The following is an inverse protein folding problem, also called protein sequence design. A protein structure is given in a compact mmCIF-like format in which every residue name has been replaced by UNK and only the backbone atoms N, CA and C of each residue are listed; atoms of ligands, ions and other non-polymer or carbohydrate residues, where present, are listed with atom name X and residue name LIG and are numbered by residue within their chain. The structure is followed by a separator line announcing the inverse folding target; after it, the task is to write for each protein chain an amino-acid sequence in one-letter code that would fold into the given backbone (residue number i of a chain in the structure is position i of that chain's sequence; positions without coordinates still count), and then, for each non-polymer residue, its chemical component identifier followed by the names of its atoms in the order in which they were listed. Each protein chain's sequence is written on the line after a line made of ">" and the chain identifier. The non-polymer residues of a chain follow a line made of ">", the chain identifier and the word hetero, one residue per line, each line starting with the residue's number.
data_IF_400443409015
#
_entry.id   IF_400443409015
#
_cell.length_a   1.000
_cell.length_b   1.000
_cell.length_c   1.000
_cell.angle_alpha   90.00
_cell.angle_beta   90.00
_cell.angle_gamma   90.00
#
_symmetry.space_group_name_H-M   'P 1'
#
loop_
_entity.id
_entity.type
_entity.pdbx_description
1 polymer ?
#
# COMPACT_ATOMS: atom_id res chain seq x y z
N UNK A 1 -46.37 2.73 -15.75
CA UNK A 1 -46.25 2.83 -14.79
C UNK A 1 -46.37 2.01 -14.01
N UNK A 2 -46.47 0.68 -13.39
CA UNK A 2 -46.85 -0.20 -12.62
C UNK A 2 -45.06 -0.58 -12.26
N UNK A 3 -44.30 -0.53 -13.32
CA UNK A 3 -42.72 -0.60 -13.01
C UNK A 3 -41.95 0.36 -11.73
N UNK A 4 -42.33 1.28 -11.71
CA UNK A 4 -41.82 2.33 -11.13
C UNK A 4 -41.66 2.10 -10.26
N UNK A 5 -42.96 2.24 -9.70
CA UNK A 5 -43.12 2.20 -8.23
C UNK A 5 -42.48 0.88 -7.68
N UNK A 6 -42.47 -0.49 -8.45
CA UNK A 6 -41.63 -1.84 -7.52
C UNK A 6 -40.35 -1.48 -7.91
N UNK A 7 -39.54 -0.63 -8.40
CA UNK A 7 -37.99 -0.16 -8.66
C UNK A 7 -37.62 0.79 -7.22
N UNK A 8 -38.49 1.73 -6.80
CA UNK A 8 -38.96 2.44 -6.21
C UNK A 8 -38.95 1.53 -4.71
N UNK A 9 -39.82 0.84 -4.49
CA UNK A 9 -39.68 0.07 -3.34
C UNK A 9 -38.62 -0.77 -3.19
N UNK A 10 -37.92 -1.34 -4.24
CA UNK A 10 -36.52 -2.54 -3.93
C UNK A 10 -35.64 -1.64 -3.83
N UNK A 11 -35.26 -0.56 -4.23
CA UNK A 11 -34.31 0.82 -3.70
C UNK A 11 -34.43 0.95 -2.32
N UNK A 12 -36.04 1.33 -1.44
CA UNK A 12 -35.94 1.82 -0.35
C UNK A 12 -35.51 0.49 0.68
N UNK A 13 -35.80 -0.76 -0.07
CA UNK A 13 -35.40 -1.70 0.79
C UNK A 13 -34.49 -2.13 1.21
N UNK A 14 -33.35 -2.26 0.17
CA UNK A 14 -32.06 -2.45 -0.05
C UNK A 14 -31.29 -1.17 0.76
N UNK A 15 -32.03 0.56 0.58
CA UNK A 15 -31.39 1.41 1.42
C UNK A 15 -31.45 0.99 2.98
N UNK A 16 -32.59 0.68 3.62
CA UNK A 16 -32.98 0.21 5.00
C UNK A 16 -32.33 -1.73 5.19
N UNK A 17 -31.63 -1.97 4.47
CA UNK A 17 -30.45 -3.58 4.98
C UNK A 17 -29.15 -3.18 4.53
N UNK A 18 -28.99 -2.09 4.20
CA UNK A 18 -27.71 -1.63 4.30
C UNK A 18 -27.47 -1.07 6.21
N UNK A 19 -27.46 -1.87 7.47
CA UNK A 19 -27.48 -1.61 8.34
C UNK A 19 -25.75 -0.69 8.51
N UNK A 20 -25.35 -0.84 9.24
CA UNK A 20 -24.30 0.24 9.91
C UNK A 20 -23.14 -0.38 9.05
N UNK A 21 -22.36 -0.28 7.93
CA UNK A 21 -21.35 -0.41 7.58
C UNK A 21 -20.40 0.17 8.49
N UNK A 22 -19.81 -0.49 8.94
CA UNK A 22 -18.58 0.01 10.05
C UNK A 22 -17.44 0.06 8.83
N UNK A 23 -17.19 1.33 8.99
CA UNK A 23 -15.97 1.43 7.95
C UNK A 23 -14.41 1.03 8.10
N UNK A 24 -14.56 -0.08 7.34
CA UNK A 24 -13.33 -0.57 6.60
C UNK A 24 -12.37 -1.27 7.65
N UNK A 25 -12.38 -1.65 8.80
CA UNK A 25 -11.61 -1.68 9.90
C UNK A 25 -11.10 -3.29 9.57
N UNK A 26 -9.66 -3.27 9.71
CA UNK A 26 -9.09 -4.69 9.61
C UNK A 26 -7.99 -5.07 10.56
N UNK A 27 -8.94 -5.80 11.53
CA UNK A 27 -8.71 -5.34 12.89
C UNK A 27 -7.55 -7.35 12.72
N UNK A 28 -6.44 -7.23 12.79
CA UNK A 28 -5.43 -8.47 13.22
C UNK A 28 -5.10 -8.52 14.57
N UNK A 29 -4.94 -9.65 14.70
CA UNK A 29 -3.74 -10.55 15.62
C UNK A 29 -2.22 -9.63 15.99
N UNK A 30 -2.17 -9.46 16.93
CA UNK A 30 -1.01 -8.55 17.44
C UNK A 30 -1.13 -8.50 18.96
N UNK A 31 -0.06 -7.90 19.92
CA UNK A 31 0.33 -7.05 20.76
C UNK A 31 0.69 -5.48 21.17
N UNK A 32 0.36 -5.22 22.11
CA UNK A 32 0.89 -4.02 22.38
C UNK A 32 2.33 -4.36 23.78
N UNK A 33 2.69 -3.26 23.86
CA UNK A 33 4.05 -3.33 24.63
C UNK A 33 3.56 -2.07 25.63
N UNK A 34 3.16 -2.01 26.90
CA UNK A 34 2.93 -0.75 27.92
C UNK A 34 3.98 0.09 28.19
N UNK A 35 4.13 0.96 29.06
CA UNK A 35 4.80 1.35 29.74
C UNK A 35 5.75 0.92 30.68
N UNK A 36 4.55 0.39 31.11
CA UNK A 36 5.16 -0.66 32.35
C UNK A 36 5.77 -1.50 32.21
N UNK A 37 6.16 -2.23 30.94
CA UNK A 37 6.78 -2.87 29.75
C UNK A 37 5.99 -4.39 29.77
N UNK A 38 4.63 -4.24 30.13
CA UNK A 38 4.08 -5.73 30.04
C UNK A 38 3.37 -5.84 28.39
N UNK A 39 3.32 -7.26 27.72
CA UNK A 39 2.84 -7.18 26.91
C UNK A 39 1.12 -7.61 26.92
N UNK A 40 0.29 -7.24 26.46
CA UNK A 40 -1.17 -7.14 26.23
C UNK A 40 -1.53 -7.81 24.72
N UNK A 41 -1.88 -9.09 24.78
CA UNK A 41 -2.01 -9.81 23.48
C UNK A 41 -3.89 -9.06 23.18
N UNK A 42 -4.09 -8.90 22.02
CA UNK A 42 -5.48 -8.84 21.17
C UNK A 42 -5.29 -8.50 19.76
N UNK A 43 -6.72 -7.50 19.39
CA UNK A 43 -6.47 -6.80 18.24
C UNK A 43 -6.02 -5.89 17.50
N UNK A 44 -5.56 -5.44 16.17
CA UNK A 44 -4.93 -4.52 16.32
C UNK A 44 -5.33 -3.84 14.79
N UNK A 45 -5.87 -2.95 14.71
CA UNK A 45 -6.36 -2.11 13.30
C UNK A 45 -5.09 -1.92 12.12
N UNK A 46 -5.34 -2.95 11.38
CA UNK A 46 -4.58 -2.33 10.21
C UNK A 46 -4.67 -1.39 9.56
N UNK A 47 -4.18 -0.31 9.26
CA UNK A 47 -4.28 0.80 8.21
C UNK A 47 -2.98 0.95 7.97
N UNK A 48 -2.53 2.23 7.03
CA UNK A 48 -1.40 2.88 6.28
C UNK A 48 -0.44 3.04 6.81
N UNK A 49 0.85 3.03 6.27
CA UNK A 49 2.21 3.09 6.97
C UNK A 49 2.19 4.82 8.25
N UNK A 50 1.62 6.01 7.45
CA UNK A 50 1.28 7.11 7.64
C UNK A 50 0.00 7.03 8.82
N UNK A 51 -0.96 6.41 8.98
CA UNK A 51 -1.36 6.43 10.16
C UNK A 51 -1.12 5.66 11.28
N UNK A 52 -0.16 4.18 11.01
CA UNK A 52 -0.05 3.45 12.43
C UNK A 52 1.61 4.00 12.49
N UNK A 53 2.19 4.81 11.94
CA UNK A 53 3.07 6.16 12.79
C UNK A 53 2.61 7.23 13.46
N UNK A 54 1.51 7.09 13.83
CA UNK A 54 0.64 8.11 14.79
C UNK A 54 -0.34 7.62 15.61
N UNK A 55 -0.79 6.81 15.44
CA UNK A 55 -2.15 5.93 16.28
C UNK A 55 -2.06 4.53 15.94
N UNK A 56 -2.07 3.99 17.65
CA UNK A 56 -2.19 2.16 17.16
C UNK A 56 -3.85 2.12 17.66
N UNK A 57 -4.73 1.99 17.28
CA UNK A 57 -6.31 1.37 17.64
C UNK A 57 -6.16 -0.10 17.80
N UNK A 58 -6.79 -0.46 19.11
CA UNK A 58 -6.35 -1.59 19.87
C UNK A 58 -7.38 -2.26 20.28
N UNK A 59 -7.86 -3.10 20.68
CA UNK A 59 -8.85 -4.18 21.36
C UNK A 59 -8.41 -5.39 21.62
N UNK A 60 -8.93 -5.67 22.90
CA UNK A 60 -8.39 -7.00 23.77
C UNK A 60 -9.37 -8.17 23.17
N UNK A 61 -10.75 -8.20 22.27
CA UNK A 61 -10.84 -9.01 22.02
C UNK A 61 -12.37 -8.34 20.68
N UNK A 62 -12.88 -8.91 19.46
CA UNK A 62 -13.65 -8.86 18.91
C UNK A 62 -14.52 -8.22 19.39
N UNK A 63 -15.17 -7.56 19.99
CA UNK A 63 -16.54 -7.23 21.11
C UNK A 63 -16.11 -5.92 22.03
N UNK A 64 -15.01 -6.05 22.34
CA UNK A 64 -14.51 -4.81 23.09
C UNK A 64 -14.38 -3.49 21.66
N UNK A 65 -14.85 -2.22 22.57
CA UNK A 65 -14.60 -0.89 21.86
C UNK A 65 -13.01 -0.47 21.61
N UNK A 66 -12.77 -0.29 20.67
CA UNK A 66 -11.39 0.53 19.73
C UNK A 66 -10.51 1.36 20.78
N UNK A 67 -9.77 0.95 21.42
CA UNK A 67 -9.05 2.16 21.99
C UNK A 67 -7.81 2.90 21.13
N UNK A 68 -7.98 4.01 20.87
CA UNK A 68 -6.65 4.75 20.03
C UNK A 68 -5.78 5.21 20.99
N UNK A 69 -4.75 4.14 20.95
CA UNK A 69 -3.23 4.15 21.81
C UNK A 69 -2.64 5.46 20.74
N UNK A 70 -1.80 6.39 21.50
CA UNK A 70 -0.61 6.72 21.07
C UNK A 70 0.61 6.65 21.56
N UNK A 71 2.30 7.16 20.95
CA UNK A 71 3.17 7.08 21.18
C UNK A 71 3.41 7.30 22.81
N UNK A 72 2.69 7.98 23.26
CA UNK A 72 2.51 8.73 25.23
C UNK A 72 1.82 7.57 26.07
N UNK A 73 0.81 6.75 25.28
CA UNK A 73 0.38 5.55 25.52
C UNK A 73 0.97 3.94 25.82
N UNK A 74 1.85 3.78 24.84
CA UNK A 74 2.53 2.49 25.03
C UNK A 74 3.92 2.53 24.08
N UNK A 75 4.60 1.47 24.53
CA UNK A 75 6.09 1.84 24.14
C UNK A 75 6.38 1.54 22.48
N UNK A 76 5.18 0.18 22.27
CA UNK A 76 5.76 -0.39 20.73
C UNK A 76 4.03 -1.19 20.91
N UNK A 77 3.97 -1.52 19.33
CA UNK A 77 2.99 -2.36 19.39
C UNK A 77 3.28 -3.24 17.55
N UNK A 78 2.53 -4.65 17.69
CA UNK A 78 3.41 -5.50 16.60
C UNK A 78 2.04 -6.59 16.33
N UNK A 79 1.96 -6.76 14.84
CA UNK A 79 1.13 -7.04 14.31
C UNK A 79 2.14 -8.41 14.42
N UNK A 80 0.78 -9.74 14.75
CA UNK A 80 2.01 -11.39 14.77
C UNK A 80 2.15 -11.68 13.29
N UNK A 81 3.47 -11.80 13.58
CA UNK A 81 4.24 -12.31 12.18
C UNK A 81 4.68 -11.49 10.55
N UNK A 82 4.16 -9.93 11.19
CA UNK A 82 4.44 -8.65 10.38
C UNK A 82 4.40 -7.49 10.85
N UNK A 83 4.07 -6.33 10.96
CA UNK A 83 4.87 -5.33 11.36
C UNK A 83 5.00 -5.23 12.92
N UNK A 84 5.99 -4.69 13.32
CA UNK A 84 6.73 -3.87 14.51
C UNK A 84 6.78 -2.57 14.43
N UNK A 85 6.11 -1.51 15.42
CA UNK A 85 6.12 -0.39 15.67
C UNK A 85 6.31 0.01 17.26
N UNK A 86 7.31 0.52 16.90
CA UNK A 86 7.95 1.28 18.49
C UNK A 86 8.02 2.60 18.57
N UNK A 87 8.00 3.22 19.87
CA UNK A 87 7.84 4.67 20.25
C UNK A 87 9.59 5.26 20.17
N UNK A 88 9.67 5.82 19.47
CA UNK A 88 10.81 6.72 19.40
C UNK A 88 11.07 8.15 19.53
N UNK A 89 11.64 9.28 19.58
CA UNK A 89 11.78 11.07 19.47
C UNK A 89 12.40 10.75 18.01
N UNK A 90 11.90 11.00 17.32
CA UNK A 90 12.62 11.82 15.83
C UNK A 90 12.79 13.73 16.11
N UNK A 91 14.07 13.53 15.64
CA UNK A 91 14.97 15.24 15.87
C UNK A 91 14.64 15.75 14.19
N UNK A 92 14.10 16.56 13.67
CA UNK A 92 13.50 17.21 12.27
C UNK A 92 14.21 18.38 12.62
N UNK A 93 15.59 19.27 12.56
CA UNK A 93 16.28 20.43 12.76
C UNK A 93 15.62 21.52 13.66
N UNK A 94 14.42 21.12 14.49
CA UNK A 94 13.68 22.26 14.77
C UNK A 94 12.55 21.85 15.85
N UNK A 95 11.91 20.60 15.73
CA UNK A 95 11.09 20.16 16.24
C UNK A 95 11.49 18.65 16.52
N UNK A 96 11.72 18.10 17.96
CA UNK A 96 11.40 16.98 18.39
C UNK A 96 10.27 16.32 18.61
N UNK A 97 10.11 15.07 17.58
CA UNK A 97 8.71 14.20 17.88
C UNK A 97 8.51 12.94 18.66
N UNK A 98 7.92 12.66 19.01
CA UNK A 98 7.36 11.25 19.76
C UNK A 98 6.88 10.88 18.88
N UNK A 99 7.11 9.86 18.19
CA UNK A 99 6.03 8.94 17.29
C UNK A 99 6.35 6.85 17.29
N UNK A 100 5.43 6.72 17.06
CA UNK A 100 5.53 5.39 16.22
C UNK A 100 6.09 5.48 14.95
N UNK A 101 7.65 4.21 14.84
CA UNK A 101 8.51 4.40 13.96
C UNK A 101 8.50 2.98 13.64
N UNK A 102 8.36 2.19 12.35
CA UNK A 102 8.24 0.99 11.64
C UNK A 102 9.87 0.36 12.06
N UNK A 103 9.74 -0.73 12.87
CA UNK A 103 11.08 -1.68 13.00
C UNK A 103 11.36 -2.24 11.84
N UNK A 104 12.13 -2.31 10.79
CA UNK A 104 12.89 -2.92 9.63
C UNK A 104 13.25 -3.98 9.99
N UNK A 105 14.50 -3.69 10.16
CA UNK A 105 15.62 -5.04 10.33
C UNK A 105 16.13 -4.65 11.88
N UNK A 106 16.27 -5.66 12.60
CA UNK A 106 16.69 -5.88 14.14
C UNK A 106 18.22 -6.02 13.95
N UNK A 107 19.48 -5.87 14.21
CA UNK A 107 20.62 -5.99 14.17
C UNK A 107 21.48 -5.29 15.20
N UNK A 108 22.96 -5.62 14.90
CA UNK A 108 24.06 -4.88 14.91
C UNK A 108 23.80 -3.15 15.09
N UNK A 109 23.35 -2.86 13.75
CA UNK A 109 22.87 -1.75 13.05
C UNK A 109 21.01 -1.90 12.92
N UNK A 110 20.66 -1.10 13.71
CA UNK A 110 18.68 -1.29 12.95
C UNK A 110 18.44 -0.17 12.50
N UNK A 111 17.58 -1.02 11.18
CA UNK A 111 16.77 0.22 10.58
C UNK A 111 15.20 0.34 10.93
N UNK A 112 15.12 1.68 10.48
CA UNK A 112 13.47 2.63 10.94
C UNK A 112 13.00 3.16 10.12
N UNK A 113 11.53 2.99 9.83
CA UNK A 113 10.66 4.06 8.43
C UNK A 113 9.94 4.57 9.35
N UNK A 114 9.86 5.73 9.10
CA UNK A 114 8.80 6.42 9.12
C UNK A 114 8.01 7.33 8.10
N UNK A 115 6.76 7.43 8.16
CA UNK A 115 5.79 7.55 6.96
C UNK A 115 5.19 8.66 7.55
N UNK A 116 4.64 10.11 6.84
CA UNK A 116 4.06 10.65 7.30
C UNK A 116 3.37 11.44 5.60
N UNK A 117 2.39 13.02 6.24
CA UNK A 117 1.98 13.24 4.84
C UNK A 117 2.95 14.03 4.08
N UNK A 118 4.26 14.40 4.48
CA UNK A 118 5.33 14.91 4.05
C UNK A 118 6.20 14.37 3.10
N UNK A 119 6.03 12.51 3.61
CA UNK A 119 6.66 12.04 3.10
C UNK A 119 7.50 11.00 3.70
N UNK A 120 8.12 10.02 3.39
CA UNK A 120 9.23 8.88 3.48
C UNK A 120 10.82 8.96 4.19
N UNK A 121 10.92 8.29 5.20
CA UNK A 121 11.87 8.93 6.50
C UNK A 121 12.38 7.65 6.77
N UNK A 122 13.86 7.48 6.42
CA UNK A 122 14.56 6.43 7.24
C UNK A 122 15.37 6.72 7.82
N UNK A 123 15.76 5.87 8.76
CA UNK A 123 16.56 5.87 10.02
C UNK A 123 17.62 4.98 10.28
N UNK A 124 18.97 4.96 10.86
CA UNK A 124 19.40 4.10 11.25
C UNK A 124 20.18 4.29 12.63
N UNK A 125 20.56 3.00 14.01
CA UNK A 125 21.35 3.09 15.06
C UNK A 125 21.75 2.06 15.16
N UNK A 126 22.74 2.22 15.87
CA UNK A 126 24.24 1.77 16.28
C UNK A 126 23.88 1.51 17.90
N UNK A 127 23.06 0.67 18.45
CA UNK A 127 22.30 0.32 19.80
C UNK A 127 22.36 1.74 20.97
N UNK A 128 23.20 2.89 20.72
CA UNK A 128 22.92 3.89 21.22
C UNK A 128 22.35 4.45 21.80
N UNK A 129 20.90 4.02 21.00
CA UNK A 129 19.46 5.33 21.31
C UNK A 129 19.48 6.43 20.46
N UNK A 130 20.38 6.56 19.48
CA UNK A 130 20.60 7.83 18.30
C UNK A 130 20.36 7.47 17.37
N UNK A 131 19.16 8.12 16.96
CA UNK A 131 18.65 8.19 15.23
C UNK A 131 19.64 8.90 14.50
N UNK A 132 20.11 8.34 13.51
CA UNK A 132 20.19 8.83 12.46
C UNK A 132 19.50 9.22 10.98
N UNK A 133 19.52 10.20 10.80
CA UNK A 133 18.01 10.40 9.06
C UNK A 133 18.99 10.26 8.46
N UNK A 134 18.67 9.25 7.63
CA UNK A 134 19.06 9.00 5.87
C UNK A 134 18.53 10.23 4.74
N UNK A 135 18.57 11.62 4.79
CA UNK A 135 18.48 12.28 4.13
C UNK A 135 19.25 12.90 2.88
N UNK A 136 18.10 13.01 1.73
CA UNK A 136 18.61 13.43 0.42
C UNK A 136 17.90 14.84 0.85
N UNK A 137 19.43 16.15 0.37
CA UNK A 137 19.20 17.39 -0.05
C UNK A 137 19.17 17.85 -0.92
N UNK A 138 18.37 18.74 -1.37
CA UNK A 138 17.88 19.18 -2.53
C UNK A 138 19.24 20.42 -2.44
N UNK A 139 20.07 20.99 -3.40
CA UNK A 139 21.36 21.70 -3.30
C UNK A 139 21.03 22.80 -4.51
N UNK A 140 21.11 23.92 -4.68
CA UNK A 140 21.05 24.93 -5.56
C UNK A 140 22.56 25.22 -5.48
N UNK A 141 23.04 25.13 -7.25
CA UNK A 141 24.08 26.04 -7.18
C UNK A 141 24.02 26.74 -8.46
N UNK A 142 24.22 28.16 -7.88
CA UNK A 142 24.69 29.02 -8.61
C UNK A 142 25.63 28.92 -9.83
N UNK A 143 25.44 29.16 -11.33
CA UNK A 143 26.80 28.88 -11.71
C UNK A 143 27.59 30.95 -11.90
N UNK A 144 28.62 30.65 -11.22
CA UNK A 144 29.32 32.27 -11.36
C UNK A 144 29.56 33.05 -12.64
N UNK A 145 29.59 32.19 -13.45
CA UNK A 145 29.90 32.53 -15.32
C UNK A 145 28.42 32.83 -15.59
N UNK A 146 27.09 32.52 -15.22
CA UNK A 146 26.29 33.29 -16.16
C UNK A 146 25.17 32.65 -15.14
N UNK A 147 24.77 33.91 -14.74
CA UNK A 147 23.59 34.54 -13.55
C UNK A 147 22.28 34.02 -13.84
N UNK A 148 22.15 33.36 -15.18
CA UNK A 148 20.24 32.77 -15.30
C UNK A 148 20.37 31.53 -15.28
N UNK A 149 21.44 30.57 -14.69
CA UNK A 149 21.09 29.06 -14.95
C UNK A 149 21.34 28.84 -13.24
N UNK A 150 20.52 27.97 -12.56
CA UNK A 150 20.18 27.57 -11.17
C UNK A 150 20.35 26.15 -11.93
N UNK A 151 21.17 25.04 -11.38
CA UNK A 151 21.11 23.59 -11.51
C UNK A 151 20.68 23.62 -9.98
N UNK A 152 19.96 22.22 -10.25
CA UNK A 152 19.56 21.53 -8.67
C UNK A 152 20.17 20.08 -9.00
N UNK A 153 20.71 19.78 -7.87
CA UNK A 153 21.24 18.48 -7.63
C UNK A 153 20.79 17.93 -6.24
N UNK A 154 20.41 16.77 -6.23
CA UNK A 154 20.37 15.74 -4.77
C UNK A 154 20.99 15.56 -4.18
N UNK A 155 21.79 15.71 -2.93
CA UNK A 155 23.37 15.71 -2.46
C UNK A 155 22.47 14.38 -1.70
N UNK A 156 23.33 13.19 -1.78
CA UNK A 156 22.64 12.30 -1.12
C UNK A 156 23.80 11.55 0.39
N UNK A 157 22.83 13.04 1.11
CA UNK A 157 23.43 12.87 2.18
C UNK A 157 23.46 11.40 3.54
N UNK A 158 22.98 10.83 2.75
CA UNK A 158 22.90 9.10 3.39
C UNK A 158 23.92 8.46 3.48
N UNK A 159 24.47 9.09 1.88
CA UNK A 159 25.43 7.85 1.57
C UNK A 159 27.11 8.18 2.75
N UNK A 160 27.26 9.66 2.78
CA UNK A 160 28.36 9.69 4.26
C UNK A 160 27.28 9.45 5.22
N UNK A 161 26.69 9.14 5.45
CA UNK A 161 25.96 8.92 6.78
C UNK A 161 26.44 7.08 6.48
N UNK A 162 26.24 6.34 6.03
CA UNK A 162 26.16 5.07 5.55
C UNK A 162 27.54 4.95 5.42
N UNK A 163 28.74 5.57 5.25
CA UNK A 163 29.78 5.02 5.37
C UNK A 163 30.49 5.39 6.03
N UNK A 164 30.54 6.60 7.39
CA UNK A 164 30.40 6.90 8.66
C UNK A 164 30.19 5.38 9.66
N UNK A 165 28.56 4.64 9.50
CA UNK A 165 27.87 3.70 10.73
C UNK A 165 28.99 2.76 9.84
N UNK A 166 29.45 2.19 8.66
CA UNK A 166 29.67 0.47 8.13
C UNK A 166 31.47 1.23 8.21
N UNK A 167 31.47 1.80 8.71
CA UNK A 167 33.06 2.22 8.82
C UNK A 167 34.67 0.94 8.99
N UNK A 168 33.66 0.16 9.75
CA UNK A 168 34.42 -0.77 10.06
C UNK A 168 34.38 -2.51 9.09
N UNK A 169 33.68 -1.99 8.02
CA UNK A 169 33.82 -2.63 6.82
C UNK A 169 34.16 -1.98 5.63
N UNK A 170 35.00 -1.37 4.99
CA UNK A 170 35.58 -0.53 3.79
C UNK A 170 34.64 -1.36 2.54
N UNK A 171 35.04 -2.73 2.39
CA UNK A 171 34.61 -3.40 1.41
C UNK A 171 33.10 -3.19 0.95
N UNK A 172 32.34 -2.51 1.78
CA UNK A 172 30.88 -2.11 1.60
C UNK A 172 31.08 -0.66 0.67
N UNK A 173 31.81 0.27 0.53
CA UNK A 173 31.64 1.37 0.29
C UNK A 173 31.40 1.34 -1.54
N UNK A 174 31.77 0.47 -1.93
CA UNK A 174 31.25 0.34 -3.96
C UNK A 174 29.68 -0.26 -3.76
N UNK A 175 29.25 -0.32 -2.57
CA UNK A 175 28.04 -1.35 -2.48
C UNK A 175 26.38 -0.02 -1.91
N UNK A 176 27.39 0.72 -0.65
CA UNK A 176 27.11 1.90 -0.62
C UNK A 176 26.60 3.12 -1.05
N UNK A 177 27.55 3.34 -2.19
CA UNK A 177 27.48 4.37 -3.56
C UNK A 177 26.38 3.77 -4.54
N UNK A 178 26.19 2.79 -4.54
CA UNK A 178 25.10 2.21 -5.31
C UNK A 178 23.77 2.02 -4.73
N UNK A 179 24.21 2.16 -3.66
CA UNK A 179 22.49 1.69 -2.81
C UNK A 179 21.15 2.83 -2.62
N UNK A 180 20.00 2.20 -3.39
CA UNK A 180 19.16 3.66 -3.17
C UNK A 180 18.28 3.87 -1.59
N UNK A 181 17.62 5.14 -1.88
CA UNK A 181 17.40 4.95 -0.26
C UNK A 181 16.05 4.53 -0.46
N UNK A 182 15.95 3.21 0.01
CA UNK A 182 13.79 2.67 -0.42
C UNK A 182 14.68 1.52 0.76
N UNK A 183 13.42 0.57 1.26
CA UNK A 183 12.99 -0.30 2.00
C UNK A 183 14.47 -1.44 1.36
N UNK A 184 13.69 -2.15 0.13
CA UNK A 184 14.77 -3.22 -0.42
C UNK A 184 16.47 -3.05 -0.20
N UNK A 185 16.80 -1.71 -0.84
CA UNK A 185 17.99 -1.82 -0.73
C UNK A 185 18.85 -1.98 0.32
N UNK A 186 18.28 -0.36 1.23
CA UNK A 186 18.78 -0.76 2.81
C UNK A 186 18.86 -2.16 3.52
N UNK A 187 17.54 -2.99 3.13
CA UNK A 187 17.60 -4.36 3.93
C UNK A 187 18.65 -4.95 3.44
N UNK A 188 18.98 -4.80 1.49
CA UNK A 188 19.77 -5.60 1.30
C UNK A 188 21.52 -5.26 1.90
N UNK A 189 21.68 -4.05 1.72
CA UNK A 189 23.23 -3.54 2.30
C UNK A 189 23.21 -3.73 3.57
N UNK A 190 22.52 -3.73 4.77
CA UNK A 190 22.26 -4.05 6.34
C UNK A 190 22.46 -5.47 6.53
N UNK A 191 21.55 -6.25 5.62
CA UNK A 191 21.72 -7.74 5.81
C UNK A 191 23.21 -8.13 5.34
N UNK A 192 23.83 -7.66 4.77
CA UNK A 192 25.18 -8.07 3.78
C UNK A 192 25.93 -7.63 5.07
N UNK A 193 26.54 -6.21 5.46
CA UNK A 193 26.81 -5.81 6.94
C UNK A 193 27.19 -6.78 7.96
N UNK A 194 25.46 -7.02 8.21
CA UNK A 194 25.36 -8.09 9.28
C UNK A 194 25.71 -9.29 9.36
N UNK A 195 25.61 -10.26 7.95
CA UNK A 195 26.19 -11.42 7.52
C UNK A 195 27.81 -11.26 8.11
N UNK A 196 28.49 -10.14 7.88
CA UNK A 196 29.60 -9.94 7.42
C UNK A 196 30.42 -9.89 9.00
N UNK A 197 29.24 -9.99 9.67
CA UNK A 197 29.83 -9.32 11.49
C UNK A 197 28.71 -10.49 11.95
N UNK A 198 28.47 -11.54 11.65
CA UNK A 198 27.02 -12.46 12.51
C UNK A 198 28.60 -13.31 13.29
N UNK A 199 29.96 -13.53 12.84
CA UNK A 199 30.26 -14.10 13.71
C UNK A 199 31.10 -13.39 15.11
N UNK A 200 31.05 -11.83 15.16
CA UNK A 200 31.37 -11.29 16.40
C UNK A 200 30.44 -11.38 17.12
N UNK A 201 29.34 -11.42 16.72
CA UNK A 201 28.26 -11.38 18.23
C UNK A 201 26.51 -12.21 17.83
N UNK A 202 26.60 -12.91 18.98
CA UNK A 202 25.47 -13.73 18.73
C UNK A 202 24.24 -13.12 19.29
N UNK A 203 23.55 -12.16 17.58
CA UNK A 203 22.41 -11.81 17.36
C UNK A 203 21.39 -12.47 16.38
N UNK A 204 19.91 -12.41 16.70
CA UNK A 204 19.06 -13.09 16.14
C UNK A 204 18.74 -11.88 14.75
N UNK A 205 18.60 -12.11 13.67
CA UNK A 205 18.06 -11.21 12.58
C UNK A 205 16.84 -11.11 12.08
N UNK A 206 16.39 -9.75 12.79
CA UNK A 206 14.68 -10.01 12.55
C UNK A 206 14.59 -9.40 11.50
N UNK A 207 14.61 -9.40 10.15
CA UNK A 207 13.96 -8.88 8.56
C UNK A 207 12.10 -8.64 8.25
N UNK A 208 11.78 -8.11 8.40
CA UNK A 208 10.19 -7.68 8.15
C UNK A 208 10.58 -8.48 6.28
N UNK A 209 9.52 -9.44 6.34
CA UNK A 209 8.93 -10.14 5.14
C UNK A 209 8.22 -9.67 4.31
N UNK A 210 8.97 -9.21 3.04
CA UNK A 210 8.49 -8.10 2.08
C UNK A 210 7.37 -8.85 1.82
N UNK A 211 6.11 -8.36 1.51
CA UNK A 211 5.01 -8.30 0.91
C UNK A 211 4.77 -8.40 -0.40
N UNK A 212 5.21 -9.61 -1.14
CA UNK A 212 5.33 -9.85 -2.87
C UNK A 212 3.70 -9.51 -3.56
N UNK A 213 3.84 -9.14 -4.68
CA UNK A 213 2.54 -8.80 -5.29
C UNK A 213 2.17 -10.27 -5.77
N UNK A 214 0.55 -10.12 -5.26
CA UNK A 214 -0.04 -11.96 -5.47
C UNK A 214 -0.51 -11.76 -6.93
N UNK A 215 -0.77 -12.76 -7.48
CA UNK A 215 -1.23 -12.66 -8.92
C UNK A 215 -2.47 -14.44 -8.55
N UNK A 216 -3.71 -13.65 -9.01
CA UNK A 216 -4.67 -14.79 -9.34
C UNK A 216 -4.95 -14.73 -10.82
N UNK A 217 -5.35 -16.34 -11.30
CA UNK A 217 -6.01 -16.51 -12.61
C UNK A 217 -7.24 -16.99 -12.46
N UNK A 218 -8.26 -16.78 -13.06
CA UNK A 218 -9.49 -17.21 -12.83
C UNK A 218 -10.23 -17.27 -14.28
N UNK A 219 -10.90 -18.37 -14.58
CA UNK A 219 -11.88 -18.47 -15.68
C UNK A 219 -13.04 -18.20 -15.16
N UNK A 220 -14.44 -17.10 -16.21
CA UNK A 220 -15.61 -16.90 -15.81
C UNK A 220 -16.39 -17.33 -17.21
N UNK A 221 -17.02 -17.19 -16.86
CA UNK A 221 -18.47 -17.15 -17.69
C UNK A 221 -19.52 -16.21 -17.99
N UNK A 222 -20.11 -15.18 -18.19
CA UNK A 222 -20.86 -13.59 -18.17
C UNK A 222 -22.05 -14.14 -19.80
N UNK A 223 -23.46 -13.32 -19.52
CA UNK A 223 -24.10 -12.75 -19.95
C UNK A 223 -24.77 -11.86 -20.14
N UNK A 224 -23.95 -11.65 -21.85
CA UNK A 224 -23.98 -9.78 -22.25
C UNK A 224 -25.34 -9.72 -22.94
N UNK A 225 -25.69 -8.07 -23.04
CA UNK A 225 -26.80 -7.54 -23.60
C UNK A 225 -26.09 -6.40 -24.58
N UNK A 226 -26.36 -6.54 -25.89
CA UNK A 226 -26.26 -5.17 -26.54
C UNK A 226 -27.16 -4.29 -26.86
N UNK A 227 -27.21 -3.16 -27.41
CA UNK A 227 -28.56 -2.28 -28.11
C UNK A 227 -27.43 -1.37 -28.96
N UNK A 228 -28.00 -1.75 -30.21
CA UNK A 228 -27.09 -0.70 -31.11
C UNK A 228 -28.48 -0.03 -32.16
N UNK A 229 -28.12 1.43 -31.60
CA UNK A 229 -28.81 2.15 -32.32
C UNK A 229 -28.33 2.58 -33.84
N UNK A 230 -28.83 2.34 -34.84
CA UNK A 230 -28.31 2.26 -36.52
C UNK A 230 -29.21 3.82 -36.42
N UNK A 231 -28.94 4.88 -36.82
CA UNK A 231 -29.97 5.73 -37.90
C UNK A 231 -28.92 5.94 -39.32
N UNK A 232 -29.96 5.25 -39.56
CA UNK A 232 -30.11 5.54 -41.52
C UNK A 232 -31.36 5.93 -41.66
N UNK A 233 -31.39 7.16 -42.81
CA UNK A 233 -32.52 8.03 -42.47
C UNK A 233 -33.85 7.44 -43.08
N UNK A 234 -35.18 7.81 -42.77
CA UNK A 234 -36.40 7.26 -42.56
C UNK A 234 -36.86 6.42 -42.33
N UNK A 235 -35.89 5.04 -41.63
CA UNK A 235 -36.16 3.91 -41.33
C UNK A 235 -35.91 3.51 -40.00
N UNK A 236 -36.72 3.88 -39.38
CA UNK A 236 -36.64 2.86 -37.55
C UNK A 236 -37.14 1.39 -37.62
N UNK A 237 -35.55 0.52 -37.65
CA UNK A 237 -35.70 -0.49 -37.88
C UNK A 237 -35.43 -1.09 -36.43
N UNK A 238 -36.59 -1.73 -35.53
CA UNK A 238 -36.65 -1.87 -34.28
C UNK A 238 -35.86 -3.38 -33.98
N UNK A 239 -34.62 -3.00 -33.78
CA UNK A 239 -33.73 -3.97 -33.05
C UNK A 239 -34.07 -4.71 -31.51
N UNK A 240 -34.20 -5.98 -31.53
CA UNK A 240 -34.32 -6.95 -30.32
C UNK A 240 -33.27 -6.91 -29.38
N UNK A 241 -33.39 -6.92 -27.76
CA UNK A 241 -31.97 -6.69 -27.16
C UNK A 241 -31.44 -8.47 -27.49
N UNK A 242 -30.84 -8.39 -27.75
CA UNK A 242 -29.98 -9.78 -27.79
C UNK A 242 -29.09 -10.04 -26.53
N UNK A 243 -29.13 -11.58 -26.14
CA UNK A 243 -28.22 -11.55 -25.21
C UNK A 243 -27.36 -13.23 -25.76
N UNK A 244 -26.04 -13.02 -25.37
CA UNK A 244 -25.20 -13.77 -25.47
C UNK A 244 -24.48 -14.23 -24.87
N UNK A 245 -23.76 -15.39 -24.49
CA UNK A 245 -22.97 -15.85 -23.30
C UNK A 245 -21.51 -15.39 -23.88
N UNK A 246 -20.27 -15.51 -23.10
CA UNK A 246 -19.28 -15.52 -23.26
C UNK A 246 -18.46 -16.06 -22.65
N UNK A 247 -17.26 -16.55 -22.48
CA UNK A 247 -16.06 -17.18 -21.86
C UNK A 247 -15.14 -16.48 -21.92
N UNK A 248 -14.74 -16.02 -20.87
CA UNK A 248 -13.07 -15.52 -20.45
C UNK A 248 -12.40 -15.72 -19.30
N UNK A 249 -11.28 -15.14 -19.36
CA UNK A 249 -10.59 -15.43 -18.31
C UNK A 249 -9.77 -13.93 -17.51
N UNK A 250 -9.57 -13.60 -16.58
CA UNK A 250 -9.37 -12.48 -15.63
C UNK A 250 -8.21 -13.14 -14.74
N UNK A 251 -6.78 -11.91 -14.46
CA UNK A 251 -5.97 -11.77 -14.02
C UNK A 251 -6.10 -10.86 -13.11
N UNK A 252 -6.03 -11.17 -11.79
CA UNK A 252 -5.99 -10.56 -10.36
C UNK A 252 -4.83 -10.11 -9.86
N UNK A 253 -4.14 -8.55 -10.61
CA UNK A 253 -3.19 -8.97 -9.33
C UNK A 253 -3.03 -7.77 -8.18
N UNK A 254 -2.98 -7.91 -7.05
CA UNK A 254 -2.92 -7.98 -5.78
C UNK A 254 -1.98 -6.52 -5.61
N UNK A 255 -1.88 -5.51 -4.55
CA UNK A 255 -0.80 -4.80 -4.32
C UNK A 255 -0.43 -4.48 -3.06
N UNK A 256 -0.63 -5.21 -2.14
CA UNK A 256 -0.06 -5.17 -0.37
C UNK A 256 0.58 -4.29 -0.22
N UNK A 257 1.52 -3.90 -1.23
CA UNK A 257 2.26 -2.15 -0.69
C UNK A 257 1.32 -0.98 -0.98
N UNK A 258 0.39 -0.82 -1.30
CA UNK A 258 -0.98 -0.09 -1.64
C UNK A 258 -1.61 -0.15 -0.53
N UNK A 259 -2.33 -1.34 -0.77
CA UNK A 259 -3.23 -1.84 0.21
C UNK A 259 -3.54 -3.23 0.36
N UNK A 260 -3.90 -4.06 1.27
CA UNK A 260 -4.19 -5.01 1.52
C UNK A 260 -5.72 -5.57 0.57
N UNK A 261 -6.69 -4.17 0.05
CA UNK A 261 -7.29 -4.38 -0.37
C UNK A 261 -7.17 -3.71 -1.88
N UNK A 262 -6.27 -3.42 -2.43
CA UNK A 262 -6.24 -2.67 -3.61
C UNK A 262 -5.70 -3.85 -4.39
N UNK A 263 -6.61 -4.22 -5.80
CA UNK A 263 -6.32 -5.15 -6.98
C UNK A 263 -6.57 -4.29 -8.30
N UNK A 264 -5.96 -4.67 -9.40
CA UNK A 264 -5.99 -4.70 -10.35
C UNK A 264 -6.51 -5.65 -11.42
N UNK A 265 -7.98 -5.49 -12.04
CA UNK A 265 -8.29 -7.11 -12.17
C UNK A 265 -8.03 -6.57 -14.42
N UNK A 266 -7.31 -7.81 -15.02
CA UNK A 266 -6.80 -7.44 -16.33
C UNK A 266 -8.26 -8.85 -17.21
N UNK A 267 -9.53 -8.94 -17.51
CA UNK A 267 -9.90 -9.78 -17.98
C UNK A 267 -10.00 -9.77 -19.66
N UNK A 268 -9.79 -11.10 -20.20
CA UNK A 268 -10.27 -11.02 -21.79
C UNK A 268 -11.17 -12.09 -21.84
N UNK A 269 -12.54 -11.85 -22.82
CA UNK A 269 -13.22 -12.71 -22.83
C UNK A 269 -13.73 -12.76 -24.38
N UNK A 270 -14.51 -13.85 -24.82
CA UNK A 270 -14.97 -14.43 -26.05
C UNK A 270 -16.63 -14.89 -26.26
N UNK A 271 -16.90 -14.69 -26.88
CA UNK A 271 -18.39 -14.35 -26.90
C UNK A 271 -18.95 -14.27 -28.63
N UNK A 272 -19.89 -15.20 -28.92
CA UNK A 272 -20.38 -15.25 -30.50
C UNK A 272 -21.77 -14.75 -30.46
N UNK A 273 -22.26 -13.50 -30.87
CA UNK A 273 -23.19 -12.99 -31.53
C UNK A 273 -24.10 -13.77 -32.17
N UNK A 274 -24.82 -14.09 -32.49
CA UNK A 274 -26.01 -14.35 -33.51
C UNK A 274 -26.83 -13.46 -33.69
N UNK A 275 -26.89 -12.73 -35.16
CA UNK A 275 -28.41 -11.50 -34.83
C UNK A 275 -29.11 -11.61 -36.28
N UNK A 276 -30.48 -12.04 -35.84
CA UNK A 276 -31.20 -12.18 -36.95
C UNK A 276 -32.18 -11.19 -37.29
N UNK A 277 -31.96 -10.66 -38.51
CA UNK A 277 -32.25 -9.60 -38.94
C UNK A 277 -33.70 -9.70 -39.95
N UNK A 278 -35.01 -9.64 -39.31
CA UNK A 278 -36.32 -9.65 -39.89
C UNK A 278 -36.31 -8.71 -40.88
N UNK A 279 -36.18 -8.81 -42.49
CA UNK A 279 -36.22 -7.76 -43.32
C UNK A 279 -37.70 -8.43 -43.57
N UNK A 280 -38.88 -7.41 -42.92
CA UNK A 280 -40.75 -7.48 -43.76
C UNK A 280 -40.57 -7.02 -45.17
N UNK A 281 -40.85 -8.06 -45.73
CA UNK A 281 -41.51 -7.76 -47.20
C UNK A 281 -41.61 -6.42 -47.90
N UNK A 282 -40.49 -5.92 -48.64
CA UNK A 282 -41.52 -4.29 -49.18
C UNK A 282 -41.74 -4.68 -50.53
N UNK A 283 -43.42 -4.57 -50.26
CA UNK A 283 -44.49 -4.57 -51.93
C UNK A 283 -44.07 -3.32 -52.52
N UNK A 284 -43.54 -3.29 -53.53
CA UNK A 284 -43.45 -2.49 -54.51
C UNK A 284 -44.38 -2.26 -55.38
N UNK A 285 -45.13 -1.10 -54.90
CA UNK A 285 -46.44 -0.86 -56.31
C UNK A 285 -45.62 0.16 -56.56
N UNK A 286 -45.40 -0.89 -58.37
CA UNK A 286 -45.48 0.20 -59.46
C UNK A 286 -46.56 0.82 -59.63
N UNK A 287 -46.99 2.40 -59.79
CA UNK A 287 -47.65 3.07 -60.66
C UNK A 287 -48.06 2.75 -62.34
#
# INVERSE_FOLDING_TARGET
>A
MKNLSFSILLFIVAFLLSGENQAQTDFRKGYIITTERDTIQGLIDYQSEIKNCKICVFKNDMDTQPLSLSPEDILAYRYNNEKLYVRKEINNDSITKLVFIEFIVNGIIDLFFYADISGSFYFIEEGNGTLNYLKIENKIASNLNNKNKNYYFNFKEYIGILKIVFKDNPELYPLIEHTKLNHQSLVKLLNKYHNINRSKENYELYVKKIQIVKIGLSLFTSLNSNKINVYEGKFDVPYEKEYYPTFGITADVMFPKFSNNFSLQLSGDIGKQITIIHIKKIIIIQI
#
